data_IF_512382682885
#
_entry.id   IF_512382682885
#
_cell.length_a   1.000
_cell.length_b   1.000
_cell.length_c   1.000
_cell.angle_alpha   90.00
_cell.angle_beta   90.00
_cell.angle_gamma   90.00
#
_symmetry.space_group_name_H-M   'P 1'
#
loop_
_entity.id
_entity.type
_entity.pdbx_description
1 polymer ?
#
# COMPACT_ATOMS: atom_id res chain seq x y z
N UNK A 1 -17.91 -7.26 27.57
CA UNK A 1 -16.15 -7.16 28.32
C UNK A 1 -16.14 -6.35 28.77
N UNK A 2 -15.26 -6.42 30.15
CA UNK A 2 -15.23 -4.90 31.21
C UNK A 2 -13.67 -3.91 30.42
N UNK A 3 -14.08 -3.06 29.61
CA UNK A 3 -13.63 -2.29 28.94
C UNK A 3 -12.25 -1.23 29.77
N UNK A 4 -12.87 -1.25 31.10
CA UNK A 4 -12.18 -0.17 31.87
C UNK A 4 -10.74 -1.35 32.53
N UNK A 5 -11.07 -2.50 32.68
CA UNK A 5 -10.00 -3.66 32.90
C UNK A 5 -9.16 -3.66 31.80
N UNK A 6 -9.89 -3.98 30.70
CA UNK A 6 -9.00 -4.09 29.38
C UNK A 6 -8.13 -3.08 29.08
N UNK A 7 -8.29 -1.96 28.97
CA UNK A 7 -7.69 -0.56 29.35
C UNK A 7 -6.86 -0.60 29.98
N UNK A 8 -7.02 -0.47 31.34
CA UNK A 8 -5.70 -1.22 32.69
C UNK A 8 -4.82 -2.06 31.96
N UNK A 9 -5.11 -3.00 31.83
CA UNK A 9 -3.81 -4.00 31.34
C UNK A 9 -2.97 -3.56 30.08
N UNK A 10 -3.81 -3.42 29.27
CA UNK A 10 -3.07 -2.20 27.59
C UNK A 10 -2.23 -1.17 28.53
N UNK A 11 -2.94 -0.27 29.34
CA UNK A 11 -1.91 0.84 29.95
C UNK A 11 -0.51 0.52 30.64
N UNK A 12 -0.71 -0.95 31.19
CA UNK A 12 -0.01 -1.63 32.08
C UNK A 12 1.17 -2.41 31.43
N UNK A 13 1.16 -1.93 29.53
CA UNK A 13 2.05 -2.85 29.25
C UNK A 13 1.60 -4.41 29.15
N UNK A 14 0.44 -4.59 29.09
CA UNK A 14 0.26 -6.34 28.30
C UNK A 14 0.52 -6.34 26.81
N UNK A 15 0.65 -7.28 26.18
CA UNK A 15 0.83 -7.35 24.63
C UNK A 15 -0.68 -7.50 24.54
N UNK A 16 -0.77 -6.93 23.17
CA UNK A 16 -1.95 -6.86 22.60
C UNK A 16 -2.71 -7.84 21.63
N UNK A 17 -1.11 -8.41 21.51
CA UNK A 17 -2.11 -9.94 20.14
C UNK A 17 -1.74 -11.13 20.83
N UNK A 18 -2.01 -11.78 22.00
CA UNK A 18 -1.22 -12.50 22.61
C UNK A 18 -2.55 -14.11 21.55
N UNK A 19 -1.69 -15.11 21.19
CA UNK A 19 -2.52 -16.09 20.31
C UNK A 19 -2.76 -17.28 21.43
N UNK A 20 -3.98 -17.41 21.54
CA UNK A 20 -5.01 -18.57 22.07
C UNK A 20 -5.20 -19.38 20.88
N UNK A 21 -5.73 -20.41 21.71
CA UNK A 21 -6.77 -21.32 20.90
C UNK A 21 -8.07 -21.16 19.51
N UNK A 22 -8.41 -19.86 20.32
CA UNK A 22 -9.21 -19.71 19.51
C UNK A 22 -9.18 -17.60 18.69
N UNK A 23 -7.96 -17.30 18.32
CA UNK A 23 -7.65 -16.49 18.04
C UNK A 23 -6.72 -15.37 18.90
N UNK A 24 -6.63 -14.39 18.59
CA UNK A 24 -6.14 -13.02 19.61
C UNK A 24 -7.39 -12.20 20.51
N UNK A 25 -7.30 -11.26 21.44
CA UNK A 25 -8.22 -11.22 21.91
C UNK A 25 -9.00 -10.24 20.85
N UNK A 26 -8.35 -9.69 19.61
CA UNK A 26 -9.82 -8.81 18.97
C UNK A 26 -10.55 -9.73 17.89
N UNK A 27 -9.83 -11.31 18.11
CA UNK A 27 -10.74 -12.18 17.51
C UNK A 27 -12.28 -12.56 18.27
N UNK A 28 -11.84 -12.48 19.77
CA UNK A 28 -12.77 -12.98 20.86
C UNK A 28 -13.81 -11.47 20.68
N UNK A 29 -13.23 -10.38 21.01
CA UNK A 29 -14.09 -9.16 21.03
C UNK A 29 -15.08 -9.15 19.78
N UNK A 30 -14.11 -9.28 18.80
CA UNK A 30 -15.01 -9.06 17.27
C UNK A 30 -16.31 -10.29 17.47
N UNK A 31 -16.05 -11.66 17.58
CA UNK A 31 -17.32 -12.97 17.44
C UNK A 31 -18.26 -12.59 18.54
N UNK A 32 -17.58 -12.11 19.94
CA UNK A 32 -18.67 -11.74 20.45
C UNK A 32 -19.34 -10.28 20.36
N UNK A 33 -19.38 -9.59 19.53
CA UNK A 33 -19.32 -8.30 18.81
C UNK A 33 -19.58 -7.26 19.66
N UNK A 34 -18.39 -7.52 20.70
CA UNK A 34 -17.78 -5.89 21.48
C UNK A 34 -17.33 -4.92 20.91
N UNK A 35 -18.14 -4.24 20.46
CA UNK A 35 -17.92 -2.95 20.11
C UNK A 35 -16.58 -2.20 20.74
N UNK A 36 -17.15 -1.98 22.14
CA UNK A 36 -15.93 -1.21 23.03
C UNK A 36 -14.56 -1.40 23.35
N UNK A 37 -14.75 -3.07 23.48
CA UNK A 37 -13.58 -4.12 23.56
C UNK A 37 -12.87 -4.00 22.30
N UNK A 38 -13.03 -4.38 20.72
CA UNK A 38 -12.80 -3.80 19.60
C UNK A 38 -12.24 -2.40 19.27
N UNK A 39 -12.72 -1.43 19.84
CA UNK A 39 -12.27 -0.13 19.85
C UNK A 39 -11.04 0.06 20.37
N UNK A 40 -10.91 -0.47 21.59
CA UNK A 40 -9.22 -0.29 22.65
C UNK A 40 -8.54 -0.81 21.66
N UNK A 41 -8.74 -2.31 21.48
CA UNK A 41 -7.81 -3.08 21.14
C UNK A 41 -6.81 -2.56 19.55
N UNK A 42 -8.29 -2.01 18.99
CA UNK A 42 -7.46 -1.31 17.74
C UNK A 42 -6.79 -0.26 17.78
N UNK A 43 -6.78 0.74 18.68
CA UNK A 43 -6.40 2.05 19.55
C UNK A 43 -5.19 2.11 19.96
N UNK A 44 -4.96 -0.02 20.69
CA UNK A 44 -3.74 -0.06 21.01
C UNK A 44 -3.02 -1.02 20.01
N UNK A 45 -3.32 -0.66 18.89
CA UNK A 45 -2.49 -1.31 17.52
C UNK A 45 -2.46 -2.75 17.08
N UNK A 46 -3.95 -3.53 17.96
CA UNK A 46 -3.88 -4.79 17.60
C UNK A 46 -4.09 -4.91 16.20
N UNK A 47 -3.44 -6.28 15.98
CA UNK A 47 -3.42 -6.73 14.52
C UNK A 47 -5.02 -6.93 13.61
N UNK A 48 -5.05 -6.09 13.28
CA UNK A 48 -6.88 -5.80 12.49
C UNK A 48 -6.67 -7.44 11.44
N UNK A 49 -6.11 -7.79 10.45
CA UNK A 49 -5.79 -8.70 9.65
C UNK A 49 -4.99 -9.73 10.31
N UNK A 50 -4.94 -10.21 11.75
CA UNK A 50 -4.30 -11.43 12.47
C UNK A 50 -5.04 -12.43 11.38
N UNK A 51 -4.44 -13.38 11.11
CA UNK A 51 -5.48 -14.91 10.66
C UNK A 51 -4.87 -15.67 11.61
N UNK A 52 -5.73 -16.22 12.26
CA UNK A 52 -5.52 -17.32 13.13
C UNK A 52 -6.20 -18.96 13.05
N UNK A 53 -5.88 -19.98 12.86
CA UNK A 53 -6.82 -21.00 12.39
C UNK A 53 -7.52 -20.43 10.98
N UNK A 54 -7.23 -19.88 9.66
CA UNK A 54 -7.65 -19.76 8.99
C UNK A 54 -9.05 -18.49 9.33
N UNK A 55 -9.03 -17.59 10.09
CA UNK A 55 -10.15 -16.80 10.44
C UNK A 55 -9.50 -15.86 11.07
N UNK A 56 -10.34 -14.48 10.47
CA UNK A 56 -9.43 -13.10 11.16
C UNK A 56 -10.69 -12.46 11.71
N UNK A 57 -10.01 -10.99 12.70
CA UNK A 57 -11.36 -10.62 13.66
C UNK A 57 -12.22 -10.21 12.26
N UNK A 58 -12.46 -9.77 11.37
CA UNK A 58 -13.55 -9.45 10.03
C UNK A 58 -14.62 -10.50 10.38
N UNK A 59 -13.67 -11.87 9.75
CA UNK A 59 -14.92 -12.83 9.51
C UNK A 59 -15.47 -13.61 10.85
N UNK A 60 -14.86 -13.30 12.39
CA UNK A 60 -15.35 -13.38 13.52
C UNK A 60 -16.70 -12.81 13.90
N UNK A 61 -16.31 -11.44 12.87
CA UNK A 61 -17.46 -10.42 13.65
C UNK A 61 -18.92 -10.53 12.78
N UNK A 62 -18.28 -10.95 11.23
CA UNK A 62 -19.01 -10.91 10.19
C UNK A 62 -20.24 -12.55 11.13
N UNK A 63 -19.66 -13.56 11.55
CA UNK A 63 -20.36 -14.62 11.94
C UNK A 63 -21.09 -14.38 13.40
N UNK A 64 -20.53 -13.55 13.90
CA UNK A 64 -21.79 -12.91 14.88
C UNK A 64 -22.38 -11.70 14.40
N UNK A 65 -22.75 -11.51 13.34
CA UNK A 65 -23.83 -10.84 12.61
C UNK A 65 -23.41 -9.26 13.54
N UNK A 66 -22.43 -9.25 13.92
CA UNK A 66 -21.68 -7.33 14.50
C UNK A 66 -21.97 -6.56 13.87
N UNK A 67 -22.98 -5.71 12.89
CA UNK A 67 -22.88 -4.78 12.08
C UNK A 67 -22.06 -3.80 12.90
N UNK A 68 -21.58 -3.46 13.72
CA UNK A 68 -21.34 -2.09 14.32
C UNK A 68 -19.25 -1.90 14.39
N UNK A 69 -19.19 -4.01 14.76
CA UNK A 69 -18.03 -4.41 14.52
C UNK A 69 -17.20 -4.82 13.14
N UNK A 70 -18.16 -5.03 12.36
CA UNK A 70 -17.90 -4.80 10.63
C UNK A 70 -17.22 -3.74 10.36
N UNK A 71 -18.30 -2.18 10.69
CA UNK A 71 -18.40 -1.04 9.97
C UNK A 71 -16.48 -0.30 10.37
N UNK A 72 -16.54 -0.78 11.96
CA UNK A 72 -15.11 -0.52 12.57
C UNK A 72 -13.96 -1.01 12.03
N UNK A 73 -13.52 -2.65 11.96
CA UNK A 73 -13.04 -3.11 10.98
C UNK A 73 -12.48 -2.82 9.92
N UNK A 74 -13.80 -2.83 8.86
CA UNK A 74 -14.08 -2.29 7.42
C UNK A 74 -12.84 -0.72 7.50
N UNK A 75 -13.44 -0.03 8.29
CA UNK A 75 -12.52 1.60 8.65
C UNK A 75 -11.25 1.45 8.47
N UNK A 76 -11.28 0.94 9.38
CA UNK A 76 -9.44 0.57 10.03
C UNK A 76 -8.42 -0.10 8.76
N UNK A 77 -9.36 -1.06 7.64
CA UNK A 77 -8.57 -1.72 6.91
C UNK A 77 -8.61 -0.63 5.66
N UNK A 78 -9.74 0.22 5.47
CA UNK A 78 -9.57 1.14 4.37
C UNK A 78 -8.77 2.80 4.56
N UNK A 79 -8.64 2.95 6.03
CA UNK A 79 -7.51 4.56 5.93
C UNK A 79 -6.34 4.11 5.92
N UNK A 80 -5.69 3.00 5.77
CA UNK A 80 -4.46 3.13 5.42
C UNK A 80 -4.27 2.65 3.97
N UNK A 81 -4.87 2.29 3.61
CA UNK A 81 -5.05 2.11 2.07
C UNK A 81 -5.67 3.81 1.08
N UNK A 82 -6.52 4.09 1.47
CA UNK A 82 -6.91 5.56 1.33
C UNK A 82 -5.56 6.87 1.32
N UNK A 83 -4.97 6.42 2.59
CA UNK A 83 -3.35 7.27 3.01
C UNK A 83 -2.40 7.04 1.43
N UNK A 84 -2.31 5.59 2.07
CA UNK A 84 -1.63 5.17 0.46
C UNK A 84 -1.72 6.17 -0.99
N UNK A 85 -2.77 5.55 -0.81
CA UNK A 85 -3.04 6.14 -2.79
C UNK A 85 -3.27 7.77 -2.42
N UNK A 86 -3.41 8.82 -1.29
CA UNK A 86 -3.52 9.95 -1.07
C UNK A 86 -1.98 10.02 -1.38
N UNK A 87 -0.88 9.87 -0.82
CA UNK A 87 0.30 9.72 -1.21
C UNK A 87 0.77 9.68 -2.35
N UNK A 88 0.59 8.55 -3.00
CA UNK A 88 1.05 7.97 -4.18
C UNK A 88 0.76 9.24 -5.51
N UNK A 89 -0.90 9.76 -4.91
CA UNK A 89 -1.08 11.04 -5.96
C UNK A 89 -0.63 11.81 -6.11
N UNK A 90 0.36 12.27 -4.50
CA UNK A 90 0.69 13.09 -4.31
C UNK A 90 2.26 13.53 -5.38
N UNK A 91 2.97 11.81 -5.07
CA UNK A 91 3.99 12.03 -5.60
C UNK A 91 4.09 11.26 -7.12
N UNK A 92 3.25 11.42 -7.88
CA UNK A 92 2.82 11.68 -8.83
C UNK A 92 2.76 12.99 -9.48
N UNK A 93 2.34 13.66 -8.63
CA UNK A 93 1.53 15.21 -9.29
C UNK A 93 3.37 15.48 -9.11
N UNK A 94 4.16 15.80 -7.75
CA UNK A 94 5.56 16.10 -8.07
C UNK A 94 6.39 16.13 -8.87
N UNK A 95 6.17 14.47 -9.44
CA UNK A 95 7.24 14.02 -10.38
C UNK A 95 6.85 14.59 -11.75
N UNK A 96 5.42 14.76 -11.91
CA UNK A 96 4.91 15.67 -12.98
C UNK A 96 5.63 16.95 -13.36
N UNK A 97 5.45 17.68 -12.11
CA UNK A 97 6.20 19.14 -12.10
C UNK A 97 7.15 19.01 -12.46
N UNK A 98 7.86 17.94 -11.83
CA UNK A 98 9.74 18.23 -12.07
C UNK A 98 9.73 17.51 -13.27
N UNK A 99 9.22 16.69 -14.17
CA UNK A 99 9.29 16.34 -15.16
C UNK A 99 9.45 17.99 -16.38
N UNK A 100 8.32 18.77 -16.04
CA UNK A 100 7.96 19.95 -16.49
C UNK A 100 9.32 20.82 -16.40
N UNK A 101 9.62 20.90 -15.47
CA UNK A 101 11.16 21.89 -14.80
C UNK A 101 12.31 21.04 -15.70
N UNK A 102 12.21 19.87 -16.01
CA UNK A 102 13.31 19.44 -16.75
C UNK A 102 14.53 18.65 -15.41
N UNK A 103 13.51 18.67 -14.20
CA UNK A 103 14.81 17.60 -12.99
C UNK A 103 14.26 16.45 -13.26
N UNK A 104 14.94 16.04 -13.67
CA UNK A 104 14.69 14.60 -14.38
C UNK A 104 15.25 13.35 -13.13
N UNK A 105 16.63 13.90 -12.40
CA UNK A 105 16.93 13.20 -11.60
C UNK A 105 15.74 13.23 -10.04
N UNK A 106 15.27 14.06 -9.93
CA UNK A 106 14.12 14.17 -8.76
C UNK A 106 12.88 13.73 -9.13
N UNK A 107 12.31 13.88 -10.31
CA UNK A 107 11.92 13.08 -10.91
C UNK A 107 11.21 11.59 -11.00
N UNK A 108 12.21 10.95 -11.49
CA UNK A 108 12.82 9.68 -11.46
C UNK A 108 12.47 9.00 -10.12
N UNK A 109 13.28 9.90 -8.77
CA UNK A 109 12.79 10.05 -7.74
C UNK A 109 10.93 9.60 -7.24
N UNK A 110 10.95 10.45 -7.22
CA UNK A 110 8.95 10.66 -7.06
C UNK A 110 8.50 9.10 -7.63
N UNK A 111 8.78 9.38 -8.70
CA UNK A 111 7.86 7.85 -9.68
C UNK A 111 8.48 6.92 -8.70
N UNK A 112 10.14 6.37 -8.55
CA UNK A 112 10.23 5.46 -7.42
C UNK A 112 9.41 4.72 -6.42
N UNK A 113 9.67 5.99 -5.68
CA UNK A 113 8.65 6.26 -4.53
C UNK A 113 7.27 6.14 -4.88
N UNK A 114 6.31 6.68 -5.80
CA UNK A 114 4.72 6.60 -6.16
C UNK A 114 4.71 4.62 -6.64
N UNK A 115 5.57 4.15 -7.34
CA UNK A 115 5.70 2.54 -7.72
C UNK A 115 5.98 1.57 -6.58
N UNK A 116 6.23 1.96 -5.51
CA UNK A 116 6.54 1.11 -4.59
C UNK A 116 4.97 1.46 -3.52
N UNK A 117 4.28 2.03 -3.69
CA UNK A 117 2.94 2.50 -3.40
C UNK A 117 1.53 2.07 -4.15
N UNK A 118 1.78 2.03 -5.72
CA UNK A 118 0.91 1.24 -6.76
C UNK A 118 1.76 0.77 -7.68
N UNK A 119 2.49 -0.62 -7.39
CA UNK A 119 2.95 -0.86 -8.74
C UNK A 119 2.74 -1.51 -9.62
N UNK A 120 1.30 -1.14 -9.86
CA UNK A 120 0.81 -1.44 -11.03
C UNK A 120 0.22 -0.82 -12.32
N UNK A 121 1.07 0.40 -12.07
CA UNK A 121 0.69 1.75 -12.99
C UNK A 121 1.66 1.85 -14.20
N UNK A 122 1.37 1.31 -15.41
CA UNK A 122 1.87 1.85 -16.25
C UNK A 122 2.98 2.71 -16.81
N UNK A 123 2.20 4.04 -16.38
CA UNK A 123 2.38 5.44 -16.99
C UNK A 123 3.89 5.57 -15.85
N UNK A 124 3.70 5.67 -14.99
CA UNK A 124 5.17 5.40 -13.83
C UNK A 124 6.31 5.26 -14.59
N UNK A 125 6.38 4.18 -15.35
CA UNK A 125 7.12 3.42 -15.62
C UNK A 125 7.51 4.48 -17.11
N UNK A 126 6.32 4.23 -18.24
CA UNK A 126 6.72 5.52 -18.92
C UNK A 126 7.73 6.67 -19.05
N UNK A 127 7.13 7.14 -17.49
CA UNK A 127 7.83 9.01 -17.16
C UNK A 127 8.95 8.44 -16.60
N UNK A 128 9.34 7.36 -15.70
CA UNK A 128 10.61 7.18 -15.29
C UNK A 128 11.40 6.75 -16.23
N UNK A 129 11.33 6.09 -17.14
CA UNK A 129 12.06 5.54 -18.44
C UNK A 129 12.13 6.87 -19.56
N UNK A 130 11.90 8.13 -19.47
CA UNK A 130 11.94 9.59 -20.34
C UNK A 130 13.08 9.98 -19.28
N UNK A 131 12.81 9.96 -17.70
CA UNK A 131 13.70 10.58 -17.14
C UNK A 131 15.09 10.25 -16.94
N UNK A 132 15.01 8.84 -17.13
CA UNK A 132 16.66 7.62 -17.39
C UNK A 132 17.29 8.36 -19.04
N UNK A 133 16.34 8.17 -19.70
CA UNK A 133 16.97 8.53 -21.17
C UNK A 133 17.50 10.24 -21.54
N UNK A 134 16.32 11.08 -20.67
CA UNK A 134 17.46 12.34 -20.13
C UNK A 134 18.58 12.26 -19.66
N UNK A 135 18.76 11.23 -18.36
CA UNK A 135 20.08 11.46 -17.94
C UNK A 135 21.33 10.43 -18.40
N UNK A 136 21.18 9.76 -19.70
CA UNK A 136 21.80 9.21 -20.59
C UNK A 136 22.11 7.85 -19.96
N UNK A 137 20.97 7.16 -19.02
CA UNK A 137 20.98 5.52 -18.70
C UNK A 137 20.36 4.87 -19.00
N UNK A 138 20.60 4.68 -20.09
CA UNK A 138 19.61 3.69 -21.08
C UNK A 138 19.38 2.19 -20.86
N UNK A 139 20.43 1.79 -19.98
CA UNK A 139 19.63 0.69 -19.65
C UNK A 139 18.74 0.72 -18.30
N UNK A 140 18.92 1.41 -17.22
CA UNK A 140 17.48 1.43 -16.66
C UNK A 140 16.45 2.04 -16.93
N UNK A 141 16.50 3.15 -18.36
CA UNK A 141 15.17 3.43 -19.46
C UNK A 141 14.89 2.29 -20.13
N UNK A 142 15.88 1.20 -20.40
CA UNK A 142 15.44 0.65 -21.37
C UNK A 142 14.53 -0.90 -20.29
N UNK A 143 15.13 -1.25 -18.86
CA UNK A 143 14.06 -2.17 -18.04
C UNK A 143 12.45 -1.83 -17.58
N UNK A 144 12.52 -0.12 -17.46
CA UNK A 144 11.41 0.68 -17.26
C UNK A 144 10.62 0.58 -18.90
N UNK A 145 10.93 0.34 -19.96
CA UNK A 145 10.03 0.41 -20.93
C UNK A 145 9.68 -0.93 -21.40
N UNK A 146 10.44 -1.96 -21.17
CA UNK A 146 9.98 -3.36 -21.24
C UNK A 146 8.84 -3.90 -19.97
N UNK A 147 8.94 -3.27 -18.73
CA UNK A 147 8.16 -3.28 -17.98
C UNK A 147 6.47 -2.47 -18.70
N UNK A 148 6.73 -1.24 -19.00
CA UNK A 148 5.77 -0.79 -19.32
C UNK A 148 5.27 -1.51 -20.90
N UNK A 149 5.82 -2.08 -21.80
CA UNK A 149 5.28 -2.62 -22.92
C UNK A 149 4.84 -3.87 -22.34
N UNK A 150 4.83 -4.24 -21.39
CA UNK A 150 4.25 -5.86 -20.79
C UNK A 150 3.37 -5.38 -20.13
N UNK A 151 3.01 -4.48 -19.76
CA UNK A 151 1.93 -4.23 -18.69
C UNK A 151 0.91 -3.50 -20.41
N UNK A 152 1.19 -2.73 -20.90
CA UNK A 152 0.17 -2.41 -22.13
C UNK A 152 1.13 -2.61 -23.26
N UNK A 153 0.87 -3.58 -24.33
CA UNK A 153 1.58 -3.90 -25.47
C UNK A 153 1.37 -3.29 -26.38
N UNK A 154 -0.08 -2.56 -26.41
CA UNK A 154 -0.36 -1.71 -27.86
C UNK A 154 -0.27 -0.37 -27.57
N UNK A 155 0.47 0.28 -26.50
CA UNK A 155 0.65 1.35 -25.67
C UNK A 155 1.91 2.22 -26.82
N UNK A 156 1.73 3.24 -27.73
CA UNK A 156 2.71 3.25 -28.44
C UNK A 156 3.93 4.33 -27.78
N UNK A 157 3.41 4.93 -26.66
CA UNK A 157 4.65 5.30 -25.94
C UNK A 157 5.58 4.67 -25.29
N UNK A 158 5.11 3.28 -25.17
CA UNK A 158 6.26 2.39 -24.46
C UNK A 158 6.79 1.77 -25.52
N UNK A 159 6.08 1.64 -26.81
CA UNK A 159 7.46 0.97 -27.64
C UNK A 159 8.57 2.60 -28.07
N UNK A 160 8.08 3.63 -27.96
CA UNK A 160 8.81 4.65 -28.25
C UNK A 160 9.75 4.32 -27.39
N UNK A 161 9.46 4.70 -26.19
CA UNK A 161 10.72 4.90 -25.37
C UNK A 161 11.49 3.52 -25.03
N UNK A 162 10.92 2.23 -25.62
CA UNK A 162 12.02 1.43 -26.11
C UNK A 162 12.94 1.76 -26.56
N UNK A 163 12.51 1.78 -28.19
CA UNK A 163 13.34 2.41 -29.05
C UNK A 163 14.22 3.34 -28.78
N UNK A 164 14.13 4.63 -27.80
CA UNK A 164 15.36 5.56 -27.46
C UNK A 164 16.20 4.76 -26.76
N UNK A 165 15.60 3.88 -25.77
CA UNK A 165 16.67 3.43 -25.14
C UNK A 165 18.05 2.06 -25.73
N UNK A 166 17.39 1.71 -26.46
CA UNK A 166 17.58 0.64 -27.47
C UNK A 166 19.18 1.28 -28.10
N UNK A 167 18.46 2.54 -28.96
CA UNK A 167 19.30 4.13 -29.66
C UNK A 167 20.18 4.29 -28.94
N UNK A 168 20.38 4.72 -27.59
CA UNK A 168 21.06 4.94 -26.88
C UNK A 168 22.19 3.93 -26.43
N UNK A 169 22.12 3.22 -25.90
CA UNK A 169 22.72 1.77 -25.65
C UNK A 169 23.86 1.68 -27.14
N UNK A 170 23.38 1.45 -28.12
CA UNK A 170 23.82 1.29 -29.55
C UNK A 170 25.11 2.14 -29.40
N UNK A 171 25.25 3.67 -29.06
CA UNK A 171 25.71 4.69 -29.42
C UNK A 171 27.16 4.83 -28.03
N UNK A 172 26.70 3.91 -26.72
CA UNK A 172 27.30 3.71 -25.44
C UNK A 172 28.72 2.91 -25.62
#
# INVERSE_FOLDING_TARGET
>A
GNCEMLELFLAKGAYVDPVAAHGTPLHGAAGEGQYGAVKILLDHNADYNKMVNGVTPLMAARDANSTECIKLLVKVQEEPMLKREIVASELISLGSISLKKKDYAVAAKLYSRAMQLDPDDAVLFSDRSLCWLHMGDGRKALLDANKCRKMRPHWPKACRRQGEALMLLKVA
#
